data_IF_305586818258
#
_entry.id   IF_305586818258
#
_cell.length_a   1.000
_cell.length_b   1.000
_cell.length_c   1.000
_cell.angle_alpha   90.00
_cell.angle_beta   90.00
_cell.angle_gamma   90.00
#
_symmetry.space_group_name_H-M   'P 1'
#
loop_
_entity.id
_entity.type
_entity.pdbx_description
1 polymer ?
#
# COMPACT_ATOMS: atom_id res chain seq x y z
N UNK A 1 13.35 -29.12 0.63
CA UNK A 1 12.97 -28.24 -0.06
C UNK A 1 12.86 -27.15 1.35
N UNK A 2 13.65 -25.98 1.12
CA UNK A 2 13.54 -24.82 1.80
C UNK A 2 12.81 -23.35 1.41
N UNK A 3 12.26 -23.29 2.57
CA UNK A 3 11.38 -22.42 2.06
C UNK A 3 12.44 -20.70 2.20
N UNK A 4 11.82 -19.49 1.46
CA UNK A 4 12.80 -18.56 1.62
C UNK A 4 11.75 -17.14 1.95
N UNK A 5 12.11 -16.56 2.73
CA UNK A 5 11.15 -15.49 3.25
C UNK A 5 11.70 -14.17 2.67
N UNK A 6 11.61 -13.63 1.64
CA UNK A 6 11.58 -12.12 1.55
C UNK A 6 11.00 -11.10 2.42
N UNK A 7 10.83 -10.05 3.15
CA UNK A 7 10.34 -9.37 3.99
C UNK A 7 11.12 -8.25 3.37
N UNK A 8 9.81 -7.03 3.57
CA UNK A 8 9.63 -5.55 3.68
C UNK A 8 8.71 -4.92 4.19
N UNK A 9 9.18 -3.82 4.62
CA UNK A 9 8.31 -2.96 5.85
C UNK A 9 8.25 -1.29 5.84
N UNK A 10 7.97 -0.70 6.02
CA UNK A 10 8.44 0.90 6.19
C UNK A 10 8.77 1.51 4.89
N UNK A 11 7.86 0.60 3.74
CA UNK A 11 8.66 1.72 2.42
C UNK A 11 7.82 2.82 2.03
N UNK A 12 7.49 3.42 2.96
CA UNK A 12 6.24 4.58 2.56
C UNK A 12 7.00 5.97 2.24
N UNK A 13 8.26 5.76 2.72
CA UNK A 13 9.45 7.26 2.07
C UNK A 13 9.86 6.63 0.79
N UNK A 14 10.53 5.79 0.64
CA UNK A 14 11.00 5.00 -0.48
C UNK A 14 10.15 5.49 -1.53
N UNK A 15 9.14 6.02 -1.63
CA UNK A 15 8.18 6.26 -3.19
C UNK A 15 8.73 8.05 -3.47
N UNK A 16 8.90 8.65 -2.30
CA UNK A 16 9.54 9.83 -2.68
C UNK A 16 11.24 9.69 -3.72
N UNK A 17 11.83 8.89 -3.50
CA UNK A 17 12.44 8.67 -4.26
C UNK A 17 12.59 7.27 -5.18
N UNK A 18 12.81 7.81 -6.45
CA UNK A 18 12.10 6.63 -8.08
C UNK A 18 13.47 5.43 -7.82
N UNK A 19 14.71 6.09 -7.26
CA UNK A 19 16.08 5.34 -7.17
C UNK A 19 15.68 4.17 -6.68
N UNK A 20 15.74 4.67 -5.21
CA UNK A 20 15.53 3.67 -3.60
C UNK A 20 14.21 2.78 -4.16
N UNK A 21 12.91 3.14 -4.65
CA UNK A 21 11.99 2.34 -4.82
C UNK A 21 12.46 1.33 -5.80
N UNK A 22 12.86 1.72 -6.96
CA UNK A 22 12.84 0.83 -7.92
C UNK A 22 14.30 -0.25 -7.59
N UNK A 23 15.19 0.00 -6.67
CA UNK A 23 15.94 -0.81 -5.79
C UNK A 23 15.51 -2.08 -5.44
N UNK A 24 14.47 -1.89 -4.10
CA UNK A 24 13.65 -2.29 -3.75
C UNK A 24 12.85 -3.41 -4.46
N UNK A 25 12.49 -2.61 -5.59
CA UNK A 25 11.79 -3.48 -6.36
C UNK A 25 12.64 -4.74 -7.34
N UNK A 26 13.59 -4.03 -7.67
CA UNK A 26 14.38 -5.13 -8.16
C UNK A 26 15.40 -6.17 -7.72
N UNK A 27 15.65 -5.67 -6.09
CA UNK A 27 15.58 -6.55 -4.96
C UNK A 27 14.97 -7.94 -4.60
N UNK A 28 13.73 -7.63 -4.73
CA UNK A 28 12.63 -8.56 -4.59
C UNK A 28 12.05 -9.43 -5.50
N UNK A 29 12.16 -8.89 -6.65
CA UNK A 29 11.97 -9.44 -7.83
C UNK A 29 13.41 -10.58 -8.10
N UNK A 30 14.34 -10.04 -8.17
CA UNK A 30 15.82 -10.84 -8.11
C UNK A 30 16.22 -12.40 -6.88
N UNK A 31 15.24 -12.21 -5.62
CA UNK A 31 15.54 -12.99 -4.63
C UNK A 31 13.94 -13.69 -5.03
N UNK A 32 12.33 -13.60 -5.88
CA UNK A 32 11.34 -14.22 -6.18
C UNK A 32 11.91 -15.75 -6.89
N UNK A 33 11.05 -16.73 -6.98
CA UNK A 33 10.80 -18.05 -7.03
C UNK A 33 10.37 -18.59 -7.00
N UNK A 34 9.76 -20.18 -7.14
CA UNK A 34 8.85 -20.91 -6.84
C UNK A 34 8.61 -21.63 -5.46
N UNK A 35 10.06 -21.03 -4.11
CA UNK A 35 10.43 -21.41 -3.08
C UNK A 35 10.54 -20.18 -2.54
N UNK A 36 9.50 -19.41 -2.90
CA UNK A 36 10.00 -18.05 -1.96
C UNK A 36 8.48 -17.51 -2.15
N UNK A 37 8.57 -16.53 -0.65
CA UNK A 37 7.32 -15.64 -0.90
C UNK A 37 7.66 -14.47 -0.10
N UNK A 38 7.04 -13.59 -0.35
CA UNK A 38 7.41 -11.77 -0.67
C UNK A 38 6.13 -11.63 0.66
N UNK A 39 6.64 -10.90 1.67
CA UNK A 39 5.65 -10.93 2.36
C UNK A 39 5.88 -9.11 2.69
N UNK A 40 5.16 -8.01 2.70
CA UNK A 40 5.13 -6.69 3.65
C UNK A 40 4.22 -6.75 4.56
N UNK A 41 5.21 -5.73 5.88
CA UNK A 41 4.15 -5.83 7.45
C UNK A 41 3.65 -4.96 7.53
N UNK A 42 3.66 -4.34 6.49
CA UNK A 42 3.13 -2.60 6.71
C UNK A 42 3.47 -1.64 6.62
N UNK A 43 2.93 -0.48 6.70
CA UNK A 43 3.66 0.80 6.75
C UNK A 43 3.98 1.14 5.28
N UNK A 44 3.35 0.58 4.24
CA UNK A 44 3.86 0.72 2.48
C UNK A 44 2.46 1.49 1.68
N UNK A 45 2.01 2.38 2.51
CA UNK A 45 0.71 3.52 1.81
C UNK A 45 1.28 4.86 2.05
N UNK A 46 1.45 5.09 3.53
CA UNK A 46 1.86 6.05 3.92
C UNK A 46 2.72 6.05 5.24
N UNK A 47 3.22 7.41 5.62
CA UNK A 47 3.55 8.59 5.04
C UNK A 47 4.09 8.83 3.93
N UNK A 48 4.59 10.10 3.27
CA UNK A 48 5.26 10.08 2.16
C UNK A 48 4.94 11.24 1.78
N UNK A 49 5.67 12.53 0.83
CA UNK A 49 5.15 13.73 -0.31
C UNK A 49 4.66 12.72 -1.20
N UNK A 50 4.77 12.08 -2.17
CA UNK A 50 3.67 11.24 -2.89
C UNK A 50 2.64 10.38 -2.23
N UNK A 51 2.64 10.04 -1.36
CA UNK A 51 1.45 9.43 -0.51
C UNK A 51 0.33 10.35 -0.07
N UNK A 52 1.22 11.95 0.18
CA UNK A 52 0.15 12.67 -0.03
C UNK A 52 -0.41 13.52 -0.54
N UNK A 53 0.49 13.69 -2.05
CA UNK A 53 0.25 14.06 -3.78
C UNK A 53 -1.08 13.07 -4.41
N UNK A 54 -0.82 11.53 -3.97
CA UNK A 54 -1.54 10.49 -4.95
C UNK A 54 -2.49 9.40 -3.80
N UNK A 55 -2.51 10.75 -2.46
CA UNK A 55 -3.38 9.81 -1.55
C UNK A 55 -3.35 8.29 -1.72
N UNK A 56 -1.88 7.92 -1.56
CA UNK A 56 -1.96 5.97 -1.57
C UNK A 56 -1.73 5.43 -2.47
N UNK A 57 -2.14 6.30 -3.84
CA UNK A 57 -2.38 5.08 -5.10
C UNK A 57 -0.92 5.04 -5.49
N UNK A 58 0.46 5.42 -5.36
CA UNK A 58 1.40 5.15 -5.67
C UNK A 58 2.11 3.98 -5.29
N UNK A 59 1.43 3.44 -4.04
CA UNK A 59 1.76 2.08 -3.62
C UNK A 59 1.32 0.79 -4.64
N UNK A 60 0.15 1.12 -5.26
CA UNK A 60 -0.34 0.38 -5.98
C UNK A 60 0.70 -0.10 -7.45
N UNK A 61 1.51 0.76 -7.97
CA UNK A 61 2.62 0.88 -8.95
C UNK A 61 3.82 0.01 -8.40
N UNK A 62 4.37 -0.01 -6.73
CA UNK A 62 5.07 -1.18 -6.44
C UNK A 62 4.36 -2.54 -6.59
N UNK A 63 3.10 -2.54 -5.87
CA UNK A 63 2.79 -4.14 -5.97
C UNK A 63 2.29 -4.32 -6.90
N UNK A 64 2.37 -3.51 -8.30
CA UNK A 64 1.84 -4.52 -9.77
C UNK A 64 3.15 -4.63 -9.56
N UNK A 65 4.25 -4.40 -9.77
CA UNK A 65 5.65 -5.04 -9.98
C UNK A 65 6.20 -5.83 -9.42
N UNK A 66 5.63 -6.01 -8.19
CA UNK A 66 6.30 -7.19 -7.65
C UNK A 66 5.75 -8.31 -7.19
N UNK A 67 4.30 -8.05 -6.98
CA UNK A 67 3.04 -8.84 -7.06
C UNK A 67 3.20 -9.62 -5.95
N UNK A 68 3.57 -9.35 -4.30
CA UNK A 68 3.86 -10.28 -3.43
C UNK A 68 2.84 -10.67 -3.00
N UNK A 69 3.02 -11.65 -1.97
CA UNK A 69 1.93 -12.77 -2.10
C UNK A 69 1.05 -12.35 -0.75
N UNK A 70 1.33 -11.63 0.24
CA UNK A 70 0.74 -10.82 1.32
C UNK A 70 1.68 -9.27 1.55
N UNK A 71 0.62 -8.54 2.45
CA UNK A 71 0.38 -7.65 3.40
C UNK A 71 -0.23 -7.79 4.28
N UNK A 72 0.46 -6.90 5.49
CA UNK A 72 0.01 -6.27 7.30
C UNK A 72 -0.61 -5.06 6.96
N UNK A 73 -1.73 -4.70 7.36
CA UNK A 73 -1.66 -3.35 8.27
C UNK A 73 -0.81 -2.62 9.17
N UNK A 74 0.04 -1.63 8.69
CA UNK A 74 0.47 -0.95 9.82
C UNK A 74 0.03 0.15 10.60
N UNK A 75 0.17 0.83 11.15
CA UNK A 75 -0.08 2.32 11.92
C UNK A 75 -0.72 3.25 10.94
N UNK A 76 0.39 3.45 9.72
CA UNK A 76 0.27 4.75 8.90
C UNK A 76 -0.83 4.25 7.68
N UNK A 77 -0.98 3.07 7.31
CA UNK A 77 -2.09 2.56 6.23
C UNK A 77 -3.29 2.95 6.25
N UNK A 78 -3.37 3.90 7.48
CA UNK A 78 -4.91 4.91 7.72
C UNK A 78 -4.62 5.81 8.24
N UNK A 79 -3.71 6.40 7.70
CA UNK A 79 -3.05 8.12 7.80
C UNK A 79 -4.25 8.66 6.92
N UNK A 80 -4.28 8.22 5.80
CA UNK A 80 -5.13 8.70 4.89
C UNK A 80 -6.65 8.66 4.53
N UNK A 81 -6.86 8.23 5.55
CA UNK A 81 -8.61 7.97 5.77
C UNK A 81 -8.88 6.40 5.54
N UNK A 82 -9.37 5.71 6.54
CA UNK A 82 -10.04 4.31 6.22
C UNK A 82 -10.44 3.97 5.14
N UNK A 83 -11.31 4.65 4.60
CA UNK A 83 -12.14 4.72 3.30
C UNK A 83 -10.99 4.59 2.19
N UNK A 84 -9.89 5.41 2.23
CA UNK A 84 -8.60 5.36 1.30
C UNK A 84 -8.24 3.44 0.99
N UNK A 85 -7.76 3.03 2.46
CA UNK A 85 -7.37 2.06 2.07
C UNK A 85 -8.55 0.81 1.68
N UNK A 86 -9.58 0.89 1.84
CA UNK A 86 -10.70 0.39 1.53
C UNK A 86 -10.69 -0.02 -0.06
N UNK A 87 -10.48 1.65 -0.71
CA UNK A 87 -10.26 1.60 -2.36
C UNK A 87 -9.09 1.13 -2.73
N UNK A 88 -7.67 1.17 -2.26
CA UNK A 88 -6.22 0.34 -2.25
C UNK A 88 -6.59 -1.02 -1.95
N UNK A 89 -7.01 -1.51 -0.70
CA UNK A 89 -7.19 -3.21 -0.86
C UNK A 89 -7.37 -3.84 -1.79
N UNK A 90 -8.89 -3.42 -2.43
CA UNK A 90 -9.47 -4.34 -3.51
C UNK A 90 -8.65 -3.80 -5.04
N UNK A 91 -7.69 -3.57 -5.15
CA UNK A 91 -7.18 -2.85 -6.38
C UNK A 91 -5.63 -3.61 -5.93
N UNK A 92 -4.63 -3.91 -4.97
CA UNK A 92 -3.57 -4.38 -4.92
C UNK A 92 -3.54 -5.89 -5.38
N UNK A 93 -2.60 -6.33 -5.96
CA UNK A 93 -2.39 -8.13 -6.88
C UNK A 93 -2.36 -9.07 -5.15
N UNK A 94 -1.72 -8.95 -4.52
CA UNK A 94 -1.48 -9.31 -3.22
C UNK A 94 -2.51 -9.69 -2.28
N UNK A 95 -2.67 -10.51 -1.34
CA UNK A 95 -3.65 -10.81 -0.30
C UNK A 95 -3.10 -9.59 0.85
N UNK A 96 -4.21 -8.78 1.26
CA UNK A 96 -4.40 -7.99 2.90
C UNK A 96 -4.32 -8.78 4.18
N UNK A 97 -4.17 -9.46 4.55
CA UNK A 97 -4.05 -9.91 6.00
C UNK A 97 -4.13 -8.46 7.46
N UNK A 98 -5.07 -9.08 8.50
CA UNK A 98 -5.27 -8.28 8.98
C UNK A 98 -5.10 -9.33 10.79
N UNK A 99 -4.65 -8.81 11.66
CA UNK A 99 -4.94 -9.86 12.76
C UNK A 99 -5.78 -9.08 13.12
N UNK A 100 -5.93 -9.08 15.23
CA UNK A 100 -7.61 -8.86 15.46
C UNK A 100 -8.36 -7.48 15.32
N UNK A 101 -7.35 -6.66 14.66
CA UNK A 101 -8.37 -5.11 14.86
C UNK A 101 -9.39 -5.57 13.93
N UNK A 102 -10.43 -4.85 14.46
CA UNK A 102 -11.65 -5.06 13.83
C UNK A 102 -12.52 -3.86 13.45
N UNK A 103 -13.01 -3.10 12.60
CA UNK A 103 -13.90 -2.07 11.68
C UNK A 103 -14.43 -1.95 13.23
N UNK A 104 -14.67 -0.84 13.96
CA UNK A 104 -15.87 -0.26 15.12
C UNK A 104 -17.04 -0.46 14.52
N UNK A 105 -17.80 -1.15 15.45
CA UNK A 105 -19.14 -1.14 15.29
C UNK A 105 -19.79 0.02 16.10
N UNK A 106 -20.61 0.71 14.92
CA UNK A 106 -21.09 1.89 15.94
C UNK A 106 -22.14 1.24 17.11
N UNK A 107 -21.33 1.93 17.92
CA UNK A 107 -22.28 1.29 19.21
C UNK A 107 -23.83 2.06 19.54
N UNK A 108 -24.86 1.45 19.18
CA UNK A 108 -25.96 2.21 19.15
C UNK A 108 -26.16 3.18 20.59
N UNK A 109 -26.83 4.24 20.17
CA UNK A 109 -26.98 5.14 21.48
C UNK A 109 -25.56 6.30 22.18
N UNK A 110 -25.33 6.34 21.11
CA UNK A 110 -23.93 7.20 21.07
C UNK A 110 -24.12 8.16 20.42
N UNK A 111 -24.69 9.02 19.72
CA UNK A 111 -24.41 10.40 19.12
C UNK A 111 -23.37 11.29 19.54
N UNK A 112 -22.17 10.80 19.11
CA UNK A 112 -21.20 11.62 18.81
C UNK A 112 -20.96 12.09 17.90
N UNK A 113 -21.51 13.41 17.38
CA UNK A 113 -21.33 13.45 16.14
C UNK A 113 -19.35 13.28 15.59
N UNK A 114 -18.96 12.19 15.52
CA UNK A 114 -18.11 11.86 14.70
C UNK A 114 -18.80 11.82 13.53
N UNK A 115 -18.30 13.08 13.07
CA UNK A 115 -17.74 13.51 11.52
C UNK A 115 -17.24 12.70 10.87
N UNK A 116 -17.54 11.05 10.18
CA UNK A 116 -16.32 11.09 9.65
C UNK A 116 -16.26 11.57 8.89
N UNK A 117 -14.73 12.28 8.65
CA UNK A 117 -14.13 13.46 7.79
C UNK A 117 -14.69 12.21 6.29
N UNK A 118 -15.60 11.86 5.64
CA UNK A 118 -15.36 11.90 4.59
C UNK A 118 -13.98 11.84 3.84
N UNK A 119 -13.07 11.46 3.56
CA UNK A 119 -12.06 11.55 2.63
C UNK A 119 -12.21 12.75 1.44
N UNK A 120 -12.08 13.79 1.73
CA UNK A 120 -12.36 14.65 0.94
C UNK A 120 -12.70 14.40 -0.42
N UNK A 121 -13.08 15.41 -1.36
CA UNK A 121 -13.16 14.86 -2.70
C UNK A 121 -12.33 14.77 -3.05
N UNK A 122 -10.74 14.27 -3.08
CA UNK A 122 -9.65 13.95 -4.17
C UNK A 122 -10.03 13.43 -5.04
N UNK A 123 -9.46 14.02 -6.16
CA UNK A 123 -10.05 13.94 -7.25
C UNK A 123 -9.94 12.21 -7.86
N UNK A 124 -11.01 11.58 -8.31
CA UNK A 124 -11.31 10.13 -8.44
C UNK A 124 -10.81 9.92 -9.09
N UNK A 125 -9.53 10.28 -10.06
CA UNK A 125 -9.17 9.89 -11.46
C UNK A 125 -7.62 9.58 -10.83
N UNK A 126 -7.47 8.55 -10.92
CA UNK A 126 -5.82 7.81 -10.60
C UNK A 126 -5.28 8.58 -11.70
N UNK A 127 -4.08 9.25 -11.26
CA UNK A 127 -3.21 10.28 -12.01
C UNK A 127 -2.87 9.20 -13.19
N UNK A 128 -3.34 9.69 -14.69
CA UNK A 128 -2.44 8.79 -15.46
C UNK A 128 -0.96 8.37 -15.70
N UNK A 129 -0.54 7.73 -15.48
CA UNK A 129 1.10 7.65 -15.05
C UNK A 129 1.61 7.85 -16.68
N UNK A 130 2.99 8.59 -16.51
CA UNK A 130 3.19 9.46 -17.88
C UNK A 130 3.74 8.09 -18.38
N UNK A 131 3.27 7.99 -19.82
CA UNK A 131 4.20 6.44 -20.54
C UNK A 131 5.43 7.30 -20.25
N UNK A 132 6.28 6.09 -19.79
CA UNK A 132 7.75 6.16 -20.18
C UNK A 132 8.04 5.40 -21.27
N UNK A 133 8.18 6.10 -22.10
CA UNK A 133 8.78 5.85 -23.34
C UNK A 133 10.02 5.58 -23.46
N UNK A 134 10.74 4.28 -23.19
CA UNK A 134 12.01 3.97 -24.12
C UNK A 134 11.77 3.97 -25.09
N UNK A 135 12.40 4.76 -25.77
CA UNK A 135 13.28 5.18 -26.73
C UNK A 135 14.12 4.33 -27.22
N UNK A 136 13.93 3.31 -27.82
CA UNK A 136 14.95 2.05 -28.53
C UNK A 136 16.00 3.07 -29.52
#
# INVERSE_FOLDING_TARGET
MTLRLLHYSDVENAYDDPERVGRLAGTLLAGDGGDALACGTGDNTAPGVLALRTEGWQSLDLFAAVEPDSETFGNHDLDLCAERTLELVPRSPQQWLRGTSTRPTPRRGRTRSARASACGPGRSSRPTAPAWGCSG
#
